data_IF_823157670735
#
_entry.id   IF_823157670735
#
_cell.length_a   1.000
_cell.length_b   1.000
_cell.length_c   1.000
_cell.angle_alpha   90.00
_cell.angle_beta   90.00
_cell.angle_gamma   90.00
#
_symmetry.space_group_name_H-M   'P 1'
#
loop_
_entity.id
_entity.type
_entity.pdbx_description
1 polymer ?
#
# COMPACT_ATOMS: atom_id res chain seq x y z
N UNK A 1 -2.65 -17.02 5.78
CA UNK A 1 -2.00 -18.46 5.26
C UNK A 1 -2.05 -19.02 4.01
N UNK A 2 -3.00 -18.77 3.28
CA UNK A 2 -2.95 -19.64 1.45
C UNK A 2 -1.86 -18.59 0.56
N UNK A 3 -1.27 -17.53 1.14
CA UNK A 3 0.20 -16.88 0.07
C UNK A 3 0.85 -17.22 0.99
N UNK A 4 1.11 -17.00 2.21
CA UNK A 4 2.44 -17.15 2.69
C UNK A 4 2.88 -18.26 3.61
N UNK A 5 1.67 -19.35 3.74
CA UNK A 5 1.86 -20.74 4.12
C UNK A 5 2.72 -20.64 5.27
N UNK A 6 3.42 -21.80 5.72
CA UNK A 6 4.40 -21.96 7.01
C UNK A 6 5.50 -21.16 6.77
N UNK A 7 5.59 -20.17 5.71
CA UNK A 7 6.94 -19.31 5.41
C UNK A 7 8.31 -20.17 4.96
N UNK A 8 8.52 -21.15 5.70
CA UNK A 8 9.92 -22.49 5.76
C UNK A 8 10.56 -22.01 3.57
N UNK A 9 9.29 -22.79 3.02
CA UNK A 9 10.01 -23.23 1.76
C UNK A 9 10.50 -21.96 0.81
N UNK A 10 9.21 -20.82 0.59
CA UNK A 10 9.19 -19.77 0.06
C UNK A 10 10.12 -18.17 0.70
N UNK A 11 10.34 -18.21 1.54
CA UNK A 11 10.39 -17.32 2.62
C UNK A 11 11.85 -17.32 3.54
N UNK A 12 11.84 -18.50 3.99
CA UNK A 12 13.00 -19.59 4.74
C UNK A 12 12.69 -18.59 6.52
N UNK A 13 11.40 -18.53 6.29
CA UNK A 13 11.37 -17.81 7.87
C UNK A 13 9.97 -18.52 8.44
N UNK A 14 9.70 -19.08 9.34
CA UNK A 14 8.95 -19.72 9.86
C UNK A 14 7.24 -18.43 10.46
N UNK A 15 6.69 -19.03 9.86
CA UNK A 15 5.03 -18.51 10.08
C UNK A 15 4.18 -19.18 10.47
N UNK A 16 3.49 -18.48 11.74
CA UNK A 16 2.62 -19.14 12.74
C UNK A 16 1.32 -18.09 12.67
N UNK A 17 0.34 -18.06 12.93
CA UNK A 17 -0.72 -17.46 12.87
C UNK A 17 -1.96 -17.89 14.12
N UNK A 18 -2.35 -16.79 14.37
CA UNK A 18 -3.77 -16.73 15.31
C UNK A 18 -4.60 -16.05 14.56
N UNK A 19 -5.74 -16.30 14.63
CA UNK A 19 -7.00 -15.39 14.07
C UNK A 19 -8.33 -14.58 14.99
N UNK A 20 -8.07 -13.37 14.89
CA UNK A 20 -8.54 -12.90 15.19
C UNK A 20 -10.47 -12.80 15.36
N UNK A 21 -11.13 -13.64 15.73
CA UNK A 21 -12.52 -13.76 15.38
C UNK A 21 -13.76 -12.78 15.53
N UNK A 22 -13.28 -11.67 16.53
CA UNK A 22 -14.20 -10.84 17.13
C UNK A 22 -12.72 -9.53 17.09
N UNK A 23 -13.08 -8.78 16.13
CA UNK A 23 -12.79 -7.62 15.73
C UNK A 23 -12.96 -6.50 16.86
N UNK A 24 -12.28 -6.34 18.17
CA UNK A 24 -12.43 -6.06 19.22
C UNK A 24 -11.25 -4.90 19.72
N UNK A 25 -10.43 -4.34 18.49
CA UNK A 25 -9.50 -3.68 18.50
C UNK A 25 -8.56 -4.18 18.49
N UNK A 26 -7.01 -2.97 18.74
CA UNK A 26 -6.00 -3.44 18.18
C UNK A 26 -4.79 -3.85 19.59
N UNK A 27 -5.44 -3.59 20.75
CA UNK A 27 -5.19 -4.41 21.83
C UNK A 27 -5.33 -6.07 21.71
N UNK A 28 -6.46 -6.39 21.48
CA UNK A 28 -7.43 -7.35 21.30
C UNK A 28 -6.45 -8.27 20.25
N UNK A 29 -6.05 -7.84 19.08
CA UNK A 29 -5.40 -8.11 18.37
C UNK A 29 -3.91 -8.94 19.03
N UNK A 30 -3.38 -7.79 19.53
CA UNK A 30 -1.92 -7.73 20.08
C UNK A 30 -1.88 -9.25 21.13
N UNK A 31 -2.66 -9.15 22.00
CA UNK A 31 -3.13 -10.17 22.79
C UNK A 31 -2.69 -11.64 22.61
N UNK A 32 -3.20 -11.47 21.21
CA UNK A 32 -3.05 -13.30 20.57
C UNK A 32 -1.28 -13.24 20.88
N UNK A 33 -0.58 -12.19 20.10
CA UNK A 33 1.06 -12.73 20.74
C UNK A 33 1.55 -13.12 21.97
N UNK A 34 0.70 -13.23 22.98
CA UNK A 34 1.31 -13.51 24.51
C UNK A 34 1.63 -15.03 24.62
N UNK A 35 1.02 -15.54 23.82
CA UNK A 35 1.07 -17.41 23.40
C UNK A 35 1.91 -17.86 22.79
N UNK A 36 2.53 -16.70 21.75
CA UNK A 36 4.21 -17.18 20.71
C UNK A 36 4.90 -16.71 21.15
N UNK A 37 5.15 -15.71 21.82
CA UNK A 37 6.30 -14.90 22.46
C UNK A 37 6.75 -15.33 23.85
N UNK A 38 6.15 -16.00 24.55
CA UNK A 38 6.34 -16.27 25.96
C UNK A 38 6.36 -14.96 26.56
N UNK A 39 7.84 -15.59 27.30
CA UNK A 39 8.81 -14.69 28.27
C UNK A 39 9.57 -13.85 27.61
N UNK A 40 9.93 -14.30 26.13
CA UNK A 40 10.89 -13.69 25.43
C UNK A 40 10.19 -11.87 25.13
N UNK A 41 11.49 -10.70 24.68
CA UNK A 41 11.24 -9.34 24.45
C UNK A 41 10.85 -9.54 22.77
N UNK A 42 10.02 -9.17 22.16
CA UNK A 42 9.74 -9.19 20.90
C UNK A 42 9.22 -7.47 20.31
N UNK A 43 9.73 -7.93 18.79
CA UNK A 43 8.93 -6.95 17.26
C UNK A 43 7.45 -7.24 17.62
N UNK A 44 6.93 -5.56 17.39
CA UNK A 44 5.51 -6.13 17.22
C UNK A 44 5.06 -4.33 16.02
N UNK A 45 4.50 -5.20 15.18
CA UNK A 45 3.85 -3.88 14.44
C UNK A 45 2.72 -4.27 13.48
N UNK A 46 2.48 -2.91 13.17
CA UNK A 46 1.17 -3.05 12.60
C UNK A 46 1.07 -3.95 10.48
N UNK A 47 0.34 -4.36 10.40
CA UNK A 47 0.62 -5.66 9.15
C UNK A 47 0.46 -4.76 7.54
N UNK A 48 0.08 -3.20 8.05
CA UNK A 48 0.27 -1.92 6.54
C UNK A 48 1.09 -1.17 6.81
N UNK A 49 2.17 -1.79 7.28
CA UNK A 49 3.18 -0.51 7.39
C UNK A 49 3.94 -1.23 5.92
N UNK A 50 5.17 0.22 5.81
CA UNK A 50 6.43 -0.44 4.94
C UNK A 50 7.47 0.36 5.30
N UNK A 51 8.37 0.06 5.83
CA UNK A 51 9.50 0.68 6.32
C UNK A 51 10.85 0.20 5.89
N UNK A 52 11.88 1.19 6.15
CA UNK A 52 13.51 0.81 5.95
C UNK A 52 13.71 -0.10 6.82
N UNK A 53 14.52 -1.01 6.55
CA UNK A 53 14.99 -1.88 7.25
C UNK A 53 16.08 -1.26 8.50
N UNK A 54 16.70 -0.11 8.33
CA UNK A 54 17.47 0.73 9.04
C UNK A 54 16.91 1.05 10.29
N UNK A 55 15.32 1.40 10.58
CA UNK A 55 14.17 1.56 11.43
C UNK A 55 14.59 0.27 12.46
N UNK A 56 14.13 -1.27 12.10
CA UNK A 56 14.53 -1.93 12.97
C UNK A 56 15.55 -2.10 13.79
N UNK A 57 17.01 -1.51 12.88
CA UNK A 57 18.15 -1.88 13.73
C UNK A 57 18.36 -0.81 14.42
N UNK A 58 17.72 0.30 14.28
CA UNK A 58 18.33 1.14 15.41
C UNK A 58 16.78 1.49 16.35
N UNK A 59 15.53 1.11 16.00
CA UNK A 59 14.85 0.63 17.24
C UNK A 59 15.53 -0.35 18.40
N UNK A 60 16.08 -1.67 17.52
CA UNK A 60 16.74 -2.77 18.60
C UNK A 60 18.28 -2.40 19.33
N UNK A 61 18.74 -1.36 18.43
CA UNK A 61 19.52 -0.73 19.28
C UNK A 61 19.28 -0.15 20.42
N UNK A 62 18.70 0.79 20.18
CA UNK A 62 17.94 1.47 21.44
C UNK A 62 17.52 0.95 22.20
N UNK A 63 16.66 0.02 22.04
CA UNK A 63 16.27 -0.76 23.37
C UNK A 63 17.45 -1.57 24.08
N UNK A 64 18.22 -2.14 23.97
CA UNK A 64 19.36 -2.75 24.04
C UNK A 64 20.08 -2.03 24.86
N UNK A 65 20.02 -1.25 25.07
CA UNK A 65 21.03 -0.06 25.75
C UNK A 65 20.35 1.20 26.56
N UNK A 66 18.64 0.83 26.65
CA UNK A 66 17.78 1.48 27.65
C UNK A 66 17.22 0.63 28.26
N UNK A 67 17.37 1.12 29.70
CA UNK A 67 16.40 0.19 31.28
C UNK A 67 15.33 0.80 30.60
N UNK A 68 14.47 -0.08 29.66
CA UNK A 68 13.00 0.56 29.65
C UNK A 68 12.06 -1.21 29.33
N UNK A 69 10.82 -1.29 28.97
CA UNK A 69 10.06 -1.85 29.04
C UNK A 69 9.82 -2.21 27.18
N UNK A 70 9.84 -1.11 26.82
CA UNK A 70 9.45 -1.01 25.32
C UNK A 70 9.87 0.37 24.38
N UNK A 71 9.78 -0.22 23.42
CA UNK A 71 10.09 1.27 22.53
C UNK A 71 8.94 1.18 21.81
N UNK A 72 8.85 2.42 21.50
CA UNK A 72 8.09 3.18 20.12
C UNK A 72 8.07 4.11 19.08
N UNK A 73 8.58 3.16 17.55
CA UNK A 73 8.75 3.97 16.36
C UNK A 73 7.62 5.48 16.26
N UNK A 74 8.26 6.49 16.25
CA UNK A 74 7.20 7.92 16.54
C UNK A 74 8.14 8.79 14.10
N UNK A 75 7.18 8.98 13.87
CA UNK A 75 7.04 9.91 12.90
C UNK A 75 6.49 11.22 13.19
N UNK A 76 7.47 12.59 12.24
CA UNK A 76 6.73 13.77 12.36
C UNK A 76 5.34 13.89 11.42
N UNK A 77 4.29 14.58 11.83
CA UNK A 77 2.79 14.33 10.94
C UNK A 77 2.88 15.80 10.47
N UNK A 78 2.81 16.42 10.01
CA UNK A 78 1.98 17.71 9.31
C UNK A 78 0.48 18.31 10.15
N UNK A 79 -0.35 16.84 9.90
CA UNK A 79 -1.76 17.12 10.81
C UNK A 79 -2.02 15.94 12.21
N UNK A 80 -1.91 16.42 12.67
CA UNK A 80 -1.67 16.15 13.83
C UNK A 80 -2.82 15.43 14.36
N UNK A 81 -3.86 15.82 13.67
CA UNK A 81 -5.58 15.35 14.13
C UNK A 81 -5.83 14.47 13.75
N UNK A 82 -5.15 13.62 12.70
CA UNK A 82 -5.38 12.15 12.14
C UNK A 82 -5.15 11.12 12.76
N UNK A 83 -4.24 11.26 13.52
CA UNK A 83 -3.18 10.20 14.51
C UNK A 83 -3.26 10.26 15.60
N UNK A 84 -2.99 9.43 16.85
CA UNK A 84 -2.47 9.75 18.24
C UNK A 84 -1.20 10.04 18.40
N UNK A 85 -0.69 11.00 19.05
CA UNK A 85 0.21 12.19 18.96
C UNK A 85 0.69 11.94 20.66
N UNK A 86 1.97 11.65 20.64
CA UNK A 86 2.90 10.98 21.52
C UNK A 86 3.96 12.40 21.97
N UNK A 87 3.71 12.77 23.16
CA UNK A 87 4.40 13.94 23.78
C UNK A 87 5.84 12.80 24.67
N UNK A 88 6.95 13.54 24.67
CA UNK A 88 8.11 12.60 25.01
C UNK A 88 8.95 14.06 26.25
N UNK A 89 9.31 13.26 26.94
CA UNK A 89 10.22 14.04 28.27
C UNK A 89 11.54 14.25 27.37
N UNK A 90 12.64 14.98 28.63
CA UNK A 90 13.91 15.40 28.00
C UNK A 90 14.44 13.97 27.50
N UNK A 91 14.70 13.22 28.23
CA UNK A 91 15.38 11.73 28.03
C UNK A 91 14.64 10.98 27.12
N UNK A 92 13.90 11.50 26.17
CA UNK A 92 12.92 10.94 25.14
C UNK A 92 12.10 9.58 25.29
N UNK A 93 11.26 9.77 26.78
CA UNK A 93 10.69 8.65 27.60
C UNK A 93 9.03 9.34 27.35
N UNK A 94 8.35 8.34 26.36
CA UNK A 94 7.02 8.71 26.89
C UNK A 94 5.80 9.25 27.93
N UNK A 95 5.50 10.11 27.71
CA UNK A 95 4.68 11.06 28.85
C UNK A 95 3.09 10.97 28.90
N UNK A 96 2.84 10.98 27.47
CA UNK A 96 1.23 11.18 27.38
C UNK A 96 1.50 10.54 25.92
N UNK A 97 -0.01 9.89 25.67
CA UNK A 97 -0.77 9.32 24.56
C UNK A 97 -1.68 10.27 24.12
N UNK A 98 -2.26 10.76 23.65
CA UNK A 98 -3.00 11.60 22.80
C UNK A 98 -3.84 10.93 22.13
N UNK A 99 -5.02 10.38 21.52
CA UNK A 99 -5.63 9.84 20.26
C UNK A 99 -6.28 10.86 19.86
N UNK A 100 -6.29 11.77 18.72
CA UNK A 100 -6.14 12.55 17.72
C UNK A 100 -6.49 13.58 18.60
N UNK A 101 -6.10 14.37 19.10
CA UNK A 101 -6.37 15.29 19.39
C UNK A 101 -7.32 16.32 19.12
N UNK A 102 -7.76 17.35 19.76
CA UNK A 102 -8.72 18.43 19.18
C UNK A 102 -7.42 18.93 18.50
N UNK A 103 -8.00 20.63 17.61
CA UNK A 103 -7.45 21.33 16.89
C UNK A 103 -6.44 22.73 18.00
N UNK A 104 -7.08 22.57 18.68
CA UNK A 104 -6.73 23.69 20.38
C UNK A 104 -5.60 23.27 21.12
N UNK A 105 -5.06 22.13 21.01
CA UNK A 105 -4.01 20.81 21.82
C UNK A 105 -2.71 21.30 20.77
N UNK A 106 -2.13 21.79 21.81
CA UNK A 106 -0.47 22.03 21.20
C UNK A 106 0.64 21.38 22.15
N UNK A 107 0.04 19.71 21.23
CA UNK A 107 0.64 18.71 22.13
C UNK A 107 2.44 18.07 21.23
N UNK A 108 2.54 18.95 20.20
CA UNK A 108 3.40 18.41 19.02
C UNK A 108 2.60 17.97 18.06
N UNK A 109 4.00 17.27 17.06
CA UNK A 109 3.21 16.47 16.01
C UNK A 109 4.03 15.55 15.47
N UNK A 110 4.38 14.30 16.73
CA UNK A 110 5.33 13.16 17.00
C UNK A 110 3.46 11.92 16.89
N UNK A 111 3.87 11.73 15.63
CA UNK A 111 2.79 10.29 15.84
C UNK A 111 3.27 9.08 16.08
N UNK A 112 2.55 7.96 16.09
CA UNK A 112 2.94 6.56 16.69
C UNK A 112 3.11 6.40 15.21
N UNK A 113 4.06 5.46 14.90
CA UNK A 113 4.37 4.82 13.60
C UNK A 113 4.28 3.89 13.29
N UNK A 114 3.55 3.01 14.57
CA UNK A 114 2.91 1.82 14.30
C UNK A 114 4.42 0.34 14.36
N UNK A 115 5.64 0.53 14.38
CA UNK A 115 6.68 -0.39 14.85
C UNK A 115 6.78 -0.01 16.18
N UNK A 116 7.23 -1.46 17.12
CA UNK A 116 7.75 -1.57 18.54
C UNK A 116 8.05 -2.48 19.12
N UNK A 117 9.08 -2.13 20.75
CA UNK A 117 9.56 -3.66 20.77
C UNK A 117 8.59 -3.30 22.34
N UNK A 118 8.47 -4.32 22.88
CA UNK A 118 8.11 -4.71 24.16
C UNK A 118 8.35 -5.88 24.28
N UNK A 119 8.91 -5.79 25.80
CA UNK A 119 8.95 -6.80 27.48
C UNK A 119 7.34 -7.55 27.04
N UNK A 120 7.38 -8.74 27.82
CA UNK A 120 5.93 -9.43 27.87
C UNK A 120 5.34 -8.38 29.04
N UNK A 121 5.36 -7.61 30.03
CA UNK A 121 4.76 -6.63 30.69
C UNK A 121 3.96 -6.00 30.01
N UNK A 122 4.13 -5.58 28.79
CA UNK A 122 3.15 -5.55 28.21
C UNK A 122 1.32 -5.93 27.67
N UNK A 123 1.71 -7.08 28.00
CA UNK A 123 0.36 -7.93 28.01
C UNK A 123 -0.19 -8.18 29.68
N UNK A 124 0.17 -7.42 30.40
CA UNK A 124 -0.46 -6.97 31.32
C UNK A 124 -1.30 -6.10 31.40
N UNK A 125 -0.44 -4.48 30.48
CA UNK A 125 -1.41 -3.66 30.57
C UNK A 125 -2.53 -3.71 29.40
N UNK A 126 -2.28 -4.56 28.27
CA UNK A 126 -3.28 -5.26 27.68
C UNK A 126 -4.39 -5.76 28.73
N UNK A 127 -4.39 -6.67 29.06
CA UNK A 127 -5.42 -7.32 30.36
C UNK A 127 -6.28 -6.12 31.16
N UNK A 128 -5.57 -4.87 31.22
CA UNK A 128 -6.36 -4.42 31.73
C UNK A 128 -7.04 -3.33 30.86
N UNK A 129 -7.09 -3.28 29.56
CA UNK A 129 -7.25 -1.89 28.59
C UNK A 129 -8.84 -2.43 28.64
N UNK A 130 -9.40 -1.19 29.15
CA UNK A 130 -10.84 -1.03 28.65
C UNK A 130 -11.64 -0.68 27.22
N UNK A 131 -12.69 -0.47 27.30
CA UNK A 131 -13.26 -0.38 25.92
C UNK A 131 -12.93 1.42 25.99
N UNK A 132 -12.69 1.76 24.68
CA UNK A 132 -12.74 3.08 24.08
C UNK A 132 -14.03 3.78 23.99
N UNK A 133 -13.83 4.95 23.58
CA UNK A 133 -15.29 5.70 23.20
C UNK A 133 -15.82 5.39 21.28
N UNK A 134 -14.85 4.00 21.26
CA UNK A 134 -15.31 3.88 20.12
C UNK A 134 -16.00 2.48 20.05
N UNK A 135 -15.84 1.75 21.17
CA UNK A 135 -15.86 -0.04 21.46
C UNK A 135 -15.03 -0.82 20.43
N UNK A 136 -14.03 -0.28 20.84
CA UNK A 136 -12.27 -0.74 20.61
C UNK A 136 -11.49 -1.38 21.74
N UNK A 137 -10.74 -2.26 22.05
CA UNK A 137 -9.62 -2.06 23.09
C UNK A 137 -8.10 -1.17 21.92
N UNK A 138 -8.06 -0.35 22.44
CA UNK A 138 -7.20 0.19 21.67
C UNK A 138 -5.72 0.25 21.80
N UNK A 139 -4.47 0.16 21.38
CA UNK A 139 -3.20 -0.29 22.06
C UNK A 139 -2.81 0.64 22.44
N UNK A 140 -2.84 1.81 22.32
CA UNK A 140 -2.17 3.21 22.62
C UNK A 140 -2.77 3.51 24.33
N UNK A 141 -4.14 2.46 24.74
CA UNK A 141 -4.45 2.87 25.95
C UNK A 141 -4.10 1.67 26.67
N UNK A 142 -3.41 0.44 26.33
CA UNK A 142 -2.32 -0.66 26.90
C UNK A 142 -1.15 0.15 26.79
N UNK A 143 -0.41 1.15 26.05
CA UNK A 143 0.92 1.71 26.32
C UNK A 143 0.60 2.79 27.57
N UNK A 144 -0.57 3.47 27.73
CA UNK A 144 -0.48 4.45 28.74
C UNK A 144 -1.34 3.96 30.27
N UNK A 145 -1.82 2.67 30.08
CA UNK A 145 -1.73 1.78 31.08
C UNK A 145 -0.38 1.13 31.93
N UNK A 146 0.33 1.15 30.99
CA UNK A 146 1.57 0.12 31.17
C UNK A 146 2.84 1.45 32.10
N UNK A 147 2.58 2.38 31.62
CA UNK A 147 3.30 4.12 31.97
C UNK A 147 2.40 4.30 33.34
N UNK A 148 1.42 4.50 33.62
CA UNK A 148 0.57 5.40 34.85
C UNK A 148 0.55 4.14 35.83
N UNK A 149 -0.36 2.95 35.38
CA UNK A 149 -0.64 1.99 36.32
C UNK A 149 0.76 1.06 36.55
N UNK A 150 1.36 0.35 35.83
CA UNK A 150 2.26 -0.25 36.06
C UNK A 150 4.03 0.36 36.10
N UNK A 151 4.06 1.17 36.10
CA UNK A 151 4.96 2.03 36.40
C UNK A 151 6.42 1.85 35.49
N UNK A 152 5.98 1.26 33.93
CA UNK A 152 6.79 0.60 33.30
C UNK A 152 7.44 2.12 32.81
N UNK A 153 8.38 2.13 31.77
CA UNK A 153 8.99 3.25 30.89
C UNK A 153 9.20 2.87 29.21
N UNK A 154 7.88 3.78 28.66
CA UNK A 154 8.14 3.28 27.12
C UNK A 154 9.21 4.54 26.59
N UNK A 155 9.92 4.37 25.44
CA UNK A 155 11.13 4.62 25.21
C UNK A 155 10.70 5.26 23.68
N UNK A 156 10.91 6.54 22.89
CA UNK A 156 10.53 6.92 21.46
C UNK A 156 11.44 7.11 20.99
N UNK A 157 11.67 6.42 19.94
CA UNK A 157 12.41 6.59 18.56
C UNK A 157 11.72 7.93 17.08
N UNK A 158 12.32 8.75 17.68
CA UNK A 158 11.60 9.51 16.17
C UNK A 158 12.46 9.28 14.72
N UNK A 159 11.56 8.40 13.87
CA UNK A 159 12.42 7.84 12.43
C UNK A 159 12.62 9.38 11.67
N UNK A 160 13.66 9.61 11.13
CA UNK A 160 14.33 10.73 10.44
C UNK A 160 14.95 9.98 9.40
N UNK A 161 15.33 11.07 8.14
CA UNK A 161 15.19 10.47 6.81
C UNK A 161 15.50 9.15 6.22
N UNK A 162 14.51 8.47 6.75
CA UNK A 162 13.86 7.27 6.42
C UNK A 162 12.64 6.97 5.77
N UNK A 163 12.52 5.80 4.71
CA UNK A 163 11.54 5.90 4.42
C UNK A 163 10.34 4.97 5.34
N UNK A 164 9.31 5.76 5.87
CA UNK A 164 7.56 4.98 6.37
C UNK A 164 6.59 5.18 5.76
N UNK A 165 6.16 4.17 5.55
CA UNK A 165 4.76 4.50 4.87
C UNK A 165 3.71 3.47 5.65
N UNK A 166 2.71 4.57 5.92
CA UNK A 166 1.05 3.45 6.39
C UNK A 166 0.52 2.85 4.82
N UNK A 167 0.39 2.06 4.66
CA UNK A 167 -0.38 1.52 3.25
C UNK A 167 -2.16 1.69 3.59
N UNK A 168 -2.48 2.57 4.03
CA UNK A 168 -3.83 2.93 4.07
C UNK A 168 -4.35 3.52 2.89
N UNK A 169 -3.50 4.27 2.42
CA UNK A 169 -4.30 5.38 0.80
C UNK A 169 -3.98 4.42 -0.39
N UNK A 170 -4.24 4.37 -1.62
CA UNK A 170 -4.43 3.55 -2.77
C UNK A 170 -2.92 4.12 -3.14
N UNK A 171 -2.46 5.23 -3.41
CA UNK A 171 -1.35 5.96 -3.88
C UNK A 171 -0.32 5.76 -2.80
N UNK A 172 -0.50 5.13 -2.01
CA UNK A 172 0.69 4.67 -0.84
C UNK A 172 1.51 3.21 -1.37
N UNK A 173 0.67 3.20 -2.09
CA UNK A 173 1.45 1.67 -3.25
C UNK A 173 1.76 1.88 -4.10
N UNK A 174 1.71 2.87 -4.51
CA UNK A 174 2.82 3.49 -5.76
C UNK A 174 4.20 3.85 -5.50
N UNK A 175 3.68 4.83 -3.76
CA UNK A 175 5.25 5.23 -3.24
C UNK A 175 6.10 4.06 -2.60
N UNK A 176 5.51 3.23 -1.77
CA UNK A 176 5.89 2.19 -1.88
C UNK A 176 6.55 1.01 -2.69
N UNK A 177 5.93 0.70 -4.07
CA UNK A 177 6.43 0.42 -5.35
C UNK A 177 7.69 1.14 -5.54
N UNK A 178 7.45 2.19 -5.73
CA UNK A 178 9.32 3.29 -6.03
C UNK A 178 9.71 3.30 -4.97
N UNK A 179 9.61 2.75 -3.67
CA UNK A 179 11.00 2.55 -3.01
C UNK A 179 11.18 1.35 -3.21
N UNK A 180 10.54 0.37 -3.24
CA UNK A 180 11.29 -1.06 -3.32
C UNK A 180 11.59 -1.37 -4.66
N UNK A 181 11.39 -1.08 -6.03
CA UNK A 181 11.94 -0.78 -6.80
C UNK A 181 13.57 0.33 -7.41
N UNK A 182 13.36 1.08 -6.87
CA UNK A 182 14.67 1.75 -6.49
C UNK A 182 16.03 1.02 -6.01
N UNK A 183 15.52 -0.18 -5.50
CA UNK A 183 16.48 -1.23 -4.78
C UNK A 183 16.87 -2.61 -5.90
N UNK A 184 15.81 -2.79 -6.83
CA UNK A 184 15.95 -3.85 -7.79
C UNK A 184 16.87 -3.99 -8.60
N UNK A 185 18.10 -5.24 -8.49
CA UNK A 185 18.97 -5.43 -9.54
C UNK A 185 18.58 -5.66 -10.45
N UNK A 186 19.28 -5.22 -11.83
CA UNK A 186 18.99 -5.96 -13.20
C UNK A 186 18.91 -7.22 -12.96
N UNK A 187 17.75 -8.19 -13.42
CA UNK A 187 18.55 -9.09 -13.38
C UNK A 187 17.28 -9.83 -14.70
N UNK A 188 17.78 -10.51 -15.98
CA UNK A 188 16.71 -10.72 -16.88
C UNK A 188 16.52 -12.21 -17.35
N UNK A 189 15.71 -13.11 -16.61
CA UNK A 189 14.93 -14.42 -16.83
C UNK A 189 14.36 -14.85 -18.07
N UNK A 190 13.77 -14.01 -18.86
CA UNK A 190 12.82 -13.67 -19.35
C UNK A 190 13.41 -14.07 -21.00
N UNK A 191 12.55 -14.81 -22.22
CA UNK A 191 13.16 -14.18 -23.65
C UNK A 191 13.28 -13.18 -24.21
N UNK A 192 13.82 -12.34 -24.42
CA UNK A 192 14.09 -11.31 -25.55
C UNK A 192 14.12 -11.11 -26.87
N UNK A 193 13.30 -11.02 -27.70
CA UNK A 193 13.70 -11.17 -29.22
C UNK A 193 14.73 -9.74 -29.70
N UNK A 194 15.12 -10.21 -31.01
CA UNK A 194 15.85 -8.88 -31.63
C UNK A 194 14.93 -7.57 -31.70
N UNK A 195 15.83 -6.33 -30.94
CA UNK A 195 15.86 -4.81 -31.21
C UNK A 195 14.40 -4.95 -30.15
N UNK A 196 14.93 -5.20 -29.07
CA UNK A 196 14.72 -4.90 -27.57
C UNK A 196 15.63 -4.29 -26.92
N UNK A 197 15.11 -2.58 -26.11
CA UNK A 197 15.59 -1.91 -25.36
C UNK A 197 15.47 -1.85 -24.10
N UNK A 198 16.77 -2.34 -23.14
CA UNK A 198 16.52 -2.56 -21.90
C UNK A 198 17.31 -1.83 -21.30
N UNK A 199 16.93 -0.56 -20.21
CA UNK A 199 17.92 -0.27 -19.47
C UNK A 199 18.19 -0.67 -18.22
N UNK A 200 18.90 -0.09 -17.54
CA UNK A 200 19.56 -0.63 -15.70
C UNK A 200 18.14 -0.53 -14.81
N UNK A 201 18.18 -1.35 -14.11
CA UNK A 201 17.35 -1.92 -13.27
C UNK A 201 15.90 -2.46 -13.56
N UNK A 202 16.53 -2.42 -14.63
CA UNK A 202 15.17 -3.78 -14.82
C UNK A 202 14.69 -5.36 -14.61
N UNK A 203 14.08 -5.95 -13.58
CA UNK A 203 13.17 -7.37 -13.46
C UNK A 203 12.75 -8.16 -14.56
N UNK A 204 12.84 -9.17 -15.15
CA UNK A 204 12.11 -9.71 -16.30
C UNK A 204 12.32 -11.27 -15.79
N UNK A 205 10.79 -11.55 -15.29
CA UNK A 205 10.99 -13.18 -14.62
C UNK A 205 10.96 -14.35 -15.59
N UNK A 206 11.14 -15.38 -15.35
CA UNK A 206 10.96 -16.31 -16.68
C UNK A 206 9.83 -16.78 -16.84
N UNK A 207 10.23 -17.27 -18.24
CA UNK A 207 8.79 -17.37 -19.02
C UNK A 207 8.02 -16.53 -19.57
N UNK A 208 9.06 -15.18 -19.35
CA UNK A 208 8.33 -14.19 -20.12
C UNK A 208 9.14 -13.73 -21.55
N UNK A 209 8.26 -13.59 -22.17
CA UNK A 209 8.59 -13.23 -23.77
C UNK A 209 8.85 -11.66 -23.89
N UNK A 210 9.46 -10.75 -24.26
CA UNK A 210 9.77 -9.61 -24.86
C UNK A 210 10.01 -9.54 -26.17
N UNK A 211 9.08 -9.36 -26.89
CA UNK A 211 8.50 -9.18 -28.07
C UNK A 211 9.90 -7.96 -28.78
N UNK A 212 10.17 -7.67 -30.45
CA UNK A 212 10.89 -6.50 -30.80
C UNK A 212 10.32 -5.45 -31.19
N UNK A 213 11.14 -4.66 -30.89
CA UNK A 213 10.60 -2.99 -30.72
C UNK A 213 10.22 -2.46 -29.48
N UNK A 214 10.44 -3.11 -28.62
CA UNK A 214 9.67 -3.07 -27.13
C UNK A 214 10.91 -1.99 -26.76
N UNK A 215 10.40 -1.32 -25.92
CA UNK A 215 11.36 -0.37 -25.38
C UNK A 215 11.05 -0.30 -23.45
N UNK A 216 12.01 -0.78 -22.48
CA UNK A 216 11.74 -0.91 -21.47
C UNK A 216 12.79 -0.18 -20.52
N UNK A 217 12.80 1.22 -20.01
CA UNK A 217 13.34 2.13 -19.10
C UNK A 217 13.03 1.68 -17.45
N UNK A 218 14.06 1.36 -16.84
CA UNK A 218 13.74 1.13 -15.46
C UNK A 218 13.86 2.38 -14.17
N UNK A 219 13.62 2.31 -13.27
CA UNK A 219 13.50 0.81 -12.20
C UNK A 219 11.75 0.23 -13.20
N UNK A 220 12.33 -0.92 -12.87
CA UNK A 220 10.43 -1.95 -13.77
C UNK A 220 11.28 -3.28 -13.06
N UNK A 221 10.10 -3.60 -12.46
CA UNK A 221 9.47 -5.30 -12.80
C UNK A 221 8.28 -5.95 -13.74
N UNK A 222 8.91 -6.85 -14.36
CA UNK A 222 8.12 -7.79 -14.89
C UNK A 222 8.05 -8.95 -14.73
N UNK A 223 6.90 -9.96 -14.06
CA UNK A 223 6.48 -11.18 -13.57
C UNK A 223 7.06 -11.99 -14.36
N UNK A 224 6.98 -13.11 -13.95
CA UNK A 224 7.15 -14.69 -14.45
C UNK A 224 5.90 -14.84 -15.91
N UNK A 225 6.02 -15.52 -16.87
CA UNK A 225 5.11 -15.93 -17.80
C UNK A 225 4.22 -14.82 -18.88
N UNK A 226 4.86 -13.49 -18.29
CA UNK A 226 4.36 -12.37 -19.37
C UNK A 226 4.92 -12.35 -21.34
N UNK A 227 3.55 -11.27 -21.78
CA UNK A 227 3.97 -11.45 -23.00
C UNK A 227 4.22 -9.60 -23.25
N UNK A 228 5.16 -9.34 -23.52
CA UNK A 228 5.35 -7.86 -23.63
C UNK A 228 5.66 -7.95 -25.03
N UNK A 229 5.40 -6.40 -25.79
CA UNK A 229 5.37 -6.16 -26.86
C UNK A 229 4.15 -7.07 -28.42
N UNK A 230 4.44 -6.72 -29.28
CA UNK A 230 5.78 -5.66 -29.78
C UNK A 230 5.77 -4.28 -30.23
N UNK A 231 6.48 -3.36 -29.89
CA UNK A 231 7.03 -2.16 -29.65
C UNK A 231 5.82 -1.56 -28.25
N UNK A 232 5.79 -2.45 -27.11
CA UNK A 232 5.63 -1.96 -25.98
C UNK A 232 6.55 -0.32 -25.32
N UNK A 233 6.25 0.24 -24.67
CA UNK A 233 7.40 0.95 -24.15
C UNK A 233 6.41 1.14 -22.61
N UNK A 234 7.65 0.59 -21.61
CA UNK A 234 7.11 0.51 -19.95
C UNK A 234 8.70 1.04 -19.77
N UNK A 235 7.91 2.41 -18.91
CA UNK A 235 8.79 3.53 -18.65
C UNK A 235 8.78 3.36 -16.73
N UNK A 236 9.97 4.17 -16.14
CA UNK A 236 10.14 4.05 -14.60
C UNK A 236 8.89 3.98 -13.58
N UNK A 237 9.46 2.69 -13.02
CA UNK A 237 8.28 2.80 -11.69
C UNK A 237 7.30 1.68 -11.80
N UNK A 238 7.07 0.92 -13.28
CA UNK A 238 6.09 0.07 -13.61
C UNK A 238 6.46 -1.30 -12.98
N UNK A 239 5.29 -1.97 -12.39
CA UNK A 239 5.35 -3.09 -11.67
C UNK A 239 4.41 -3.60 -13.03
N UNK A 240 4.89 -4.99 -13.59
CA UNK A 240 3.84 -6.12 -14.03
C UNK A 240 3.76 -7.34 -13.43
N UNK A 241 2.77 -7.90 -12.89
CA UNK A 241 2.36 -9.02 -12.33
C UNK A 241 2.95 -10.50 -13.18
N UNK A 242 2.51 -11.82 -12.51
CA UNK A 242 2.65 -12.57 -13.72
C UNK A 242 1.52 -12.86 -14.88
N UNK A 243 1.72 -13.88 -15.69
CA UNK A 243 0.75 -13.90 -17.19
C UNK A 243 0.04 -12.68 -17.33
N UNK A 244 0.65 -11.76 -17.19
CA UNK A 244 0.46 -10.16 -17.94
C UNK A 244 0.32 -10.45 -19.92
N UNK A 245 -0.02 -9.63 -20.44
CA UNK A 245 -0.18 -9.27 -22.16
C UNK A 245 0.01 -8.09 -22.22
N UNK A 246 0.90 -7.35 -22.43
CA UNK A 246 1.39 -5.72 -22.75
C UNK A 246 1.59 -5.95 -23.67
N UNK A 247 0.89 -5.32 -24.61
CA UNK A 247 1.16 -5.20 -26.36
C UNK A 247 1.27 -3.72 -26.59
N UNK A 248 1.50 -3.19 -28.01
CA UNK A 248 1.54 -2.13 -28.51
C UNK A 248 0.75 -0.99 -27.37
N UNK A 249 1.84 -0.75 -26.57
CA UNK A 249 0.84 0.07 -24.99
C UNK A 249 2.19 0.68 -24.43
N UNK A 250 1.87 1.51 -24.11
CA UNK A 250 2.75 2.37 -22.54
C UNK A 250 1.97 2.42 -21.22
N UNK A 251 3.01 2.32 -20.96
CA UNK A 251 2.93 1.99 -18.96
C UNK A 251 3.67 2.50 -18.23
N UNK A 252 3.37 3.42 -17.15
CA UNK A 252 4.21 4.32 -16.67
C UNK A 252 4.11 4.47 -14.96
N UNK A 253 4.47 4.64 -13.94
CA UNK A 253 4.46 4.08 -12.96
C UNK A 253 3.62 3.64 -12.40
N UNK A 254 3.24 2.53 -12.83
CA UNK A 254 1.88 1.75 -12.45
C UNK A 254 2.21 0.46 -11.76
N UNK A 255 1.14 -0.23 -10.97
CA UNK A 255 1.50 -1.48 -10.80
C UNK A 255 -0.04 -2.02 -11.63
N UNK A 256 0.31 -3.23 -12.14
CA UNK A 256 -0.31 -3.64 -13.08
C UNK A 256 -0.07 -5.54 -12.38
N UNK A 257 -1.48 -5.94 -11.85
CA UNK A 257 -1.46 -6.74 -11.16
C UNK A 257 -1.68 -8.08 -12.07
N UNK A 258 -1.19 -9.49 -11.61
CA UNK A 258 -1.66 -11.01 -12.56
C UNK A 258 -2.84 -11.14 -13.15
N UNK A 259 -2.34 -11.83 -14.70
CA UNK A 259 -3.48 -12.48 -15.15
C UNK A 259 -4.26 -11.13 -16.06
N UNK A 260 -3.32 -9.77 -16.38
CA UNK A 260 -4.34 -8.36 -16.82
C UNK A 260 -3.62 -8.59 -18.07
N UNK A 261 -4.55 -7.98 -19.38
CA UNK A 261 -4.28 -7.82 -20.52
C UNK A 261 -4.79 -6.27 -20.92
N UNK A 262 -3.61 -5.53 -21.35
CA UNK A 262 -3.66 -4.04 -21.53
C UNK A 262 -2.80 -4.50 -23.31
N UNK A 263 -3.41 -4.76 -24.43
CA UNK A 263 -3.20 -5.60 -25.39
C UNK A 263 -2.59 -4.03 -26.89
N UNK A 264 -3.54 -3.20 -26.63
CA UNK A 264 -3.72 -2.34 -27.65
C UNK A 264 -3.87 -1.00 -27.67
N UNK A 265 -3.02 -0.01 -27.99
CA UNK A 265 -2.89 1.54 -28.23
C UNK A 265 -3.57 1.67 -26.98
N UNK A 266 -3.13 1.29 -25.53
CA UNK A 266 -3.75 2.12 -24.02
C UNK A 266 -2.57 2.54 -23.26
N UNK A 267 -2.64 3.91 -22.57
CA UNK A 267 -1.85 4.55 -21.93
C UNK A 267 -2.01 4.25 -20.64
N UNK A 268 -1.26 3.57 -19.50
CA UNK A 268 -1.82 3.73 -18.64
C UNK A 268 -0.60 4.34 -17.71
N UNK A 269 -0.64 5.60 -17.19
CA UNK A 269 -0.05 6.08 -16.09
C UNK A 269 -0.24 6.41 -14.77
N UNK A 270 0.46 6.53 -13.81
CA UNK A 270 0.70 6.62 -12.59
C UNK A 270 -1.09 5.71 -11.94
N UNK A 271 -0.93 4.90 -12.14
CA UNK A 271 -2.98 4.08 -12.02
C UNK A 271 -2.17 2.49 -11.09
N UNK A 272 -3.23 2.07 -10.55
CA UNK A 272 -3.27 0.70 -9.79
C UNK A 272 -4.41 -0.06 -10.91
N UNK A 273 -3.84 -1.57 -11.44
CA UNK A 273 -4.73 -2.05 -12.36
C UNK A 273 -4.60 -3.64 -11.78
N UNK A 274 -5.57 -3.60 -10.81
CA UNK A 274 -5.81 -5.02 -10.12
C UNK A 274 -5.60 -6.68 -11.11
N UNK A 275 -5.67 -7.23 -10.57
CA UNK A 275 -5.50 -8.79 -11.16
C UNK A 275 -7.00 -9.08 -11.59
N UNK A 276 -6.54 -9.93 -12.95
CA UNK A 276 -7.75 -10.37 -14.26
C UNK A 276 -8.21 -9.01 -15.06
N UNK A 277 -7.68 -8.52 -15.05
CA UNK A 277 -8.27 -7.36 -15.75
C UNK A 277 -7.83 -7.36 -17.24
N UNK A 278 -8.87 -6.43 -18.07
CA UNK A 278 -8.97 -6.35 -19.38
C UNK A 278 -9.00 -5.17 -20.20
N UNK A 279 -8.15 -4.85 -20.58
CA UNK A 279 -8.54 -2.99 -21.57
C UNK A 279 -8.68 -3.56 -23.06
N UNK A 280 -9.66 -2.33 -23.58
CA UNK A 280 -10.01 -2.47 -24.46
C UNK A 280 -9.18 -2.00 -25.41
N UNK A 281 -9.06 -2.05 -27.15
CA UNK A 281 -7.92 -1.28 -27.48
C UNK A 281 -8.31 0.19 -27.10
N UNK A 282 -7.40 1.20 -26.71
CA UNK A 282 -7.14 2.52 -27.05
C UNK A 282 -7.75 2.88 -26.07
N UNK A 283 -8.35 1.97 -24.81
CA UNK A 283 -8.74 2.90 -23.53
C UNK A 283 -7.51 3.35 -22.84
N UNK A 284 -7.71 4.92 -22.50
CA UNK A 284 -6.87 5.36 -21.98
C UNK A 284 -7.06 6.06 -20.50
N UNK A 285 -6.13 6.52 -19.50
CA UNK A 285 -6.15 6.62 -18.46
C UNK A 285 -5.49 7.87 -18.32
N UNK A 286 -6.21 9.29 -17.74
CA UNK A 286 -5.43 10.63 -17.47
C UNK A 286 -5.28 9.83 -16.19
N UNK A 287 -4.12 10.93 -16.10
CA UNK A 287 -3.40 11.12 -15.01
C UNK A 287 -2.89 12.61 -14.82
N UNK A 288 -3.03 13.60 -15.52
CA UNK A 288 -3.31 14.61 -14.76
C UNK A 288 -4.30 15.69 -15.51
N UNK A 289 -4.56 16.56 -14.14
CA UNK A 289 -5.67 17.62 -14.81
C UNK A 289 -5.19 19.00 -15.32
N UNK A 290 -6.32 19.69 -15.91
CA UNK A 290 -5.71 20.60 -17.19
C UNK A 290 -5.49 22.07 -16.02
N UNK A 291 -5.83 21.72 -14.95
CA UNK A 291 -5.20 23.23 -13.69
C UNK A 291 -3.65 22.87 -13.37
N UNK A 292 -3.58 21.67 -13.46
CA UNK A 292 -2.27 21.02 -13.12
C UNK A 292 -2.67 21.10 -11.15
N UNK A 293 -3.41 21.64 -10.72
CA UNK A 293 -3.63 20.94 -8.83
C UNK A 293 -3.36 19.64 -8.51
N UNK A 294 -3.25 19.08 -7.46
CA UNK A 294 -3.09 17.84 -6.53
C UNK A 294 -4.65 17.10 -6.98
N UNK A 295 -4.84 15.51 -7.50
CA UNK A 295 -5.76 14.88 -7.67
C UNK A 295 -6.12 14.58 -6.49
N UNK A 296 -8.01 14.63 -6.18
CA UNK A 296 -8.67 13.97 -5.22
C UNK A 296 -9.12 12.45 -5.37
N UNK A 297 -9.33 11.65 -5.08
CA UNK A 297 -10.34 10.34 -4.73
C UNK A 297 -11.23 10.76 -3.63
N UNK A 298 -12.20 10.20 -3.77
CA UNK A 298 -13.47 9.87 -3.04
C UNK A 298 -13.27 8.72 -2.04
N UNK A 299 -12.80 8.72 -1.22
CA UNK A 299 -12.49 7.34 -0.41
C UNK A 299 -13.50 7.37 0.72
N UNK A 300 -14.04 6.36 1.60
CA UNK A 300 -15.29 6.41 2.44
C UNK A 300 -16.14 7.54 2.28
N UNK A 301 -16.34 8.11 1.33
CA UNK A 301 -17.18 9.16 1.24
C UNK A 301 -16.74 10.30 1.21
N UNK A 302 -15.94 10.30 1.40
CA UNK A 302 -14.74 11.57 1.84
C UNK A 302 -13.89 12.17 0.69
N UNK A 303 -14.28 13.39 0.38
CA UNK A 303 -12.83 13.56 -0.87
C UNK A 303 -11.40 13.76 0.03
N UNK A 304 -10.18 12.99 -0.32
CA UNK A 304 -8.86 13.23 -0.23
C UNK A 304 -7.93 13.86 -1.66
N UNK A 305 -7.45 14.67 -0.95
CA UNK A 305 -6.57 14.51 -1.41
C UNK A 305 -4.95 13.71 -1.68
N UNK A 306 -4.49 13.39 -2.47
CA UNK A 306 -3.73 12.87 -2.82
C UNK A 306 -2.02 13.27 -2.47
N UNK A 307 -2.35 14.52 -2.28
CA UNK A 307 -1.18 15.63 -2.76
C UNK A 307 -0.70 15.36 -4.10
N UNK A 308 -1.25 15.01 -4.88
CA UNK A 308 -0.15 13.94 -5.84
C UNK A 308 -0.79 14.96 -7.20
N UNK A 309 0.45 15.53 -8.05
CA UNK A 309 0.22 16.46 -9.40
C UNK A 309 -0.08 15.31 -10.42
N UNK A 310 -0.18 14.07 -10.31
CA UNK A 310 -0.20 13.04 -11.47
C UNK A 310 -0.46 11.80 -10.44
N UNK A 311 -1.97 11.45 -10.73
CA UNK A 311 -2.52 10.25 -10.06
C UNK A 311 -3.46 9.78 -11.40
N UNK A 312 -3.40 8.41 -12.17
CA UNK A 312 -4.09 8.22 -12.94
C UNK A 312 -5.47 7.29 -11.87
N UNK A 313 -5.39 6.00 -12.47
CA UNK A 313 -6.81 5.19 -11.90
C UNK A 313 -7.07 4.37 -10.88
N UNK A 314 -7.83 3.48 -10.72
CA UNK A 314 -7.86 2.38 -9.54
C UNK A 314 -8.73 1.97 -10.37
N UNK A 315 -8.42 0.31 -10.93
CA UNK A 315 -9.64 -0.64 -11.71
C UNK A 315 -9.13 -2.23 -10.75
N UNK A 316 -10.42 -1.86 -10.34
CA UNK A 316 -10.39 -3.42 -9.73
C UNK A 316 -10.35 -4.71 -10.29
N UNK A 317 -10.75 -6.30 -9.51
CA UNK A 317 -10.23 -6.85 -10.11
C UNK A 317 -11.45 -7.80 -10.97
N UNK A 318 -11.01 -8.57 -11.89
CA UNK A 318 -12.18 -8.95 -12.87
C UNK A 318 -13.14 -8.37 -13.70
N UNK A 319 -12.46 -6.83 -14.26
CA UNK A 319 -13.69 -5.35 -14.36
C UNK A 319 -12.45 -5.49 -15.78
N UNK A 320 -13.70 -4.72 -16.88
CA UNK A 320 -13.02 -4.61 -18.03
C UNK A 320 -13.43 -3.45 -19.11
N UNK A 321 -12.83 -2.67 -19.95
CA UNK A 321 -13.12 -2.07 -20.87
C UNK A 321 -13.09 -2.17 -22.18
N UNK A 322 -14.32 -1.65 -23.05
CA UNK A 322 -15.23 -1.73 -24.29
C UNK A 322 -13.45 -0.60 -24.81
N UNK A 323 -14.22 -0.88 -26.13
CA UNK A 323 -12.50 -0.44 -26.73
C UNK A 323 -13.07 1.51 -26.72
N UNK A 324 -11.80 1.93 -26.78
CA UNK A 324 -12.12 3.78 -26.69
C UNK A 324 -12.57 4.28 -25.87
N UNK A 325 -12.53 3.25 -24.37
CA UNK A 325 -13.10 4.16 -22.89
C UNK A 325 -11.81 4.99 -22.07
N UNK A 326 -12.22 6.06 -22.11
CA UNK A 326 -11.78 6.97 -21.37
C UNK A 326 -11.54 7.42 -20.15
N UNK A 327 -10.81 7.28 -19.01
CA UNK A 327 -10.82 7.19 -17.58
C UNK A 327 -10.26 8.26 -17.12
N UNK A 328 -10.81 9.18 -16.45
CA UNK A 328 -10.23 10.50 -15.48
C UNK A 328 -9.87 10.21 -14.86
N UNK A 329 -8.63 11.11 -14.24
CA UNK A 329 -7.85 11.25 -13.15
C UNK A 329 -8.69 10.50 -12.00
N UNK A 330 -8.48 10.10 -11.16
CA UNK A 330 -8.22 10.01 -9.38
C UNK A 330 -9.69 8.89 -9.20
N UNK A 331 -10.43 8.65 -10.56
CA UNK A 331 -11.28 7.63 -10.84
C UNK A 331 -11.51 5.97 -10.24
N UNK A 332 -12.33 5.36 -9.66
CA UNK A 332 -12.38 4.04 -8.83
C UNK A 332 -13.33 3.08 -9.58
N UNK A 333 -12.92 2.12 -10.60
CA UNK A 333 -13.26 1.27 -11.11
C UNK A 333 -13.70 -0.14 -10.33
N UNK A 334 -14.80 -0.40 -10.11
CA UNK A 334 -14.76 -1.70 -8.84
C UNK A 334 -14.74 -2.63 -9.04
N UNK A 335 -14.61 -3.61 -8.59
CA UNK A 335 -14.55 -5.45 -9.16
C UNK A 335 -15.70 -5.60 -10.08
N UNK A 336 -14.89 -6.66 -11.05
CA UNK A 336 -16.29 -7.18 -11.99
C UNK A 336 -17.06 -6.45 -12.73
N UNK A 337 -16.41 -5.30 -13.00
CA UNK A 337 -17.11 -4.06 -13.79
C UNK A 337 -17.11 -4.17 -15.15
N UNK A 338 -18.14 -3.81 -15.91
CA UNK A 338 -17.52 -3.88 -16.92
C UNK A 338 -17.68 -2.39 -17.73
N UNK A 339 -16.80 -1.59 -18.40
CA UNK A 339 -17.03 -0.05 -18.61
C UNK A 339 -17.16 -0.30 -20.43
N UNK A 340 -18.39 0.44 -21.11
CA UNK A 340 -18.46 0.26 -22.97
C UNK A 340 -17.77 0.86 -23.55
N UNK A 341 -17.94 0.12 -24.55
CA UNK A 341 -17.16 1.01 -25.52
C UNK A 341 -16.89 2.44 -26.39
N UNK A 342 -16.04 3.29 -26.40
CA UNK A 342 -16.28 4.76 -26.49
C UNK A 342 -17.23 5.47 -25.15
N UNK A 343 -17.03 5.19 -23.78
CA UNK A 343 -17.34 5.63 -22.94
C UNK A 343 -16.51 6.11 -22.03
N UNK A 344 -17.23 7.55 -21.34
CA UNK A 344 -16.12 8.63 -20.44
C UNK A 344 -16.45 7.82 -19.20
N UNK A 345 -15.38 7.38 -18.12
CA UNK A 345 -15.83 7.39 -17.03
C UNK A 345 -15.05 8.75 -16.41
N UNK A 346 -15.96 9.58 -15.87
CA UNK A 346 -15.75 10.48 -15.02
C UNK A 346 -16.47 10.75 -13.40
N UNK A 347 -17.19 9.51 -12.87
CA UNK A 347 -17.06 9.01 -11.61
C UNK A 347 -16.80 7.53 -11.49
N UNK A 348 -16.59 7.91 -10.06
CA UNK A 348 -16.69 6.01 -9.52
C UNK A 348 -17.96 5.15 -9.80
N UNK A 349 -17.12 4.29 -10.31
CA UNK A 349 -18.13 3.03 -10.77
C UNK A 349 -18.02 1.80 -9.82
N UNK A 350 -19.06 1.47 -8.70
CA UNK A 350 -19.59 0.29 -8.07
C UNK A 350 -18.77 -1.05 -8.50
N UNK A 351 -18.36 -1.22 -7.37
CA UNK A 351 -18.41 -2.76 -7.74
C UNK A 351 -19.79 -3.70 -8.60
N UNK A 352 -19.36 -4.54 -9.37
CA UNK A 352 -20.40 -5.28 -10.52
C UNK A 352 -21.39 -4.37 -11.12
N UNK A 353 -20.71 -3.45 -11.58
CA UNK A 353 -21.58 -2.55 -12.53
C UNK A 353 -21.15 -2.46 -14.05
N UNK A 354 -22.15 -2.61 -15.17
CA UNK A 354 -21.89 -1.91 -16.35
C UNK A 354 -22.51 -1.08 -16.55
N UNK A 355 -21.12 -0.02 -16.70
CA UNK A 355 -21.15 1.43 -17.31
C UNK A 355 -20.79 2.10 -18.67
N UNK A 356 -21.97 2.43 -19.21
CA UNK A 356 -21.80 2.42 -20.66
C UNK A 356 -22.31 3.66 -21.66
N UNK A 357 -22.06 4.25 -22.38
CA UNK A 357 -22.68 5.00 -23.50
C UNK A 357 -23.82 4.40 -24.34
N UNK A 358 -25.19 4.63 -24.22
CA UNK A 358 -26.43 4.31 -25.20
C UNK A 358 -26.23 4.62 -26.57
N UNK A 359 -26.81 4.03 -27.16
CA UNK A 359 -27.33 4.75 -28.39
C UNK A 359 -27.87 6.15 -28.85
N UNK A 360 -28.08 6.65 -28.07
CA UNK A 360 -28.83 8.01 -28.10
C UNK A 360 -27.64 9.42 -26.86
N UNK A 361 -26.55 8.45 -26.66
CA UNK A 361 -25.32 8.86 -25.74
C UNK A 361 -25.54 9.10 -24.82
N UNK A 362 -26.39 8.24 -24.13
CA UNK A 362 -26.77 8.99 -22.88
C UNK A 362 -26.00 7.78 -22.01
N UNK A 363 -25.42 7.99 -20.64
CA UNK A 363 -24.96 7.25 -19.93
C UNK A 363 -25.60 5.96 -19.23
N UNK A 364 -25.50 5.04 -19.28
CA UNK A 364 -26.06 4.33 -18.20
C UNK A 364 -25.43 3.21 -17.28
N UNK A 365 -26.31 2.55 -16.54
CA UNK A 365 -25.65 2.13 -15.45
C UNK A 365 -26.58 0.93 -14.63
N UNK A 366 -25.89 -0.33 -14.71
CA UNK A 366 -26.81 -1.41 -14.67
C UNK A 366 -26.14 -2.26 -13.66
N UNK A 367 -26.43 -2.76 -12.19
CA UNK A 367 -25.75 -3.70 -11.39
C UNK A 367 -26.12 -5.04 -12.09
N UNK A 368 -24.96 -5.12 -12.08
CA UNK A 368 -24.42 -7.27 -12.56
C UNK A 368 -25.05 -7.85 -11.72
N UNK A 369 -26.11 -8.82 -11.96
CA UNK A 369 -26.65 -9.97 -10.97
C UNK A 369 -25.53 -11.05 -10.85
#
# INVERSE_FOLDING_TARGET
KNYFGNGLSKFNVKIDYATQLEHLGTAHAFGFAKDFVGDDDFFLMYGDLLADLQVFKEVLEIYKKSSCEGIISLFEVNNPQEYGIISLNKEAFVEKITEKPSVNLDLGNLANAGIFIFNPLIFKAIELTELSIRNEYEFTDSMQILINQLKGKIKGYVIKDLFWSDIGLPWHLLEANKFILKRIKSRLEGKLEENVIVSDNVFIGKDTLVKSGSYIQGPCYIGEKSLIGPNAYIRPYTYIGNNCHIGMSEVKNSLIFSNTSIPHFNYIGDSIICENVNLGAGTKISNLRFDNKSISMIIKEKSIDSGRRKLGAIIGPNSQTGINSSIMCGKIIGRNSIIGANTLVNEDIPSNTIFYKDENGKIKKHRKT
#
